data_IF_239230271849
#
_entry.id   IF_239230271849
#
_cell.length_a   1.000
_cell.length_b   1.000
_cell.length_c   1.000
_cell.angle_alpha   90.00
_cell.angle_beta   90.00
_cell.angle_gamma   90.00
#
_symmetry.space_group_name_H-M   'P 1'
#
loop_
_entity.id
_entity.type
_entity.pdbx_description
1 polymer ?
#
# COMPACT_ATOMS: atom_id res chain seq x y z
N UNK A 1 27.85 12.87 9.01
CA UNK A 1 27.01 12.49 7.60
C UNK A 1 27.88 12.95 6.48
N UNK A 2 28.08 12.42 5.65
CA UNK A 2 28.92 13.23 4.08
C UNK A 2 28.10 13.67 3.33
N UNK A 3 27.98 14.73 3.14
CA UNK A 3 27.18 15.56 2.59
C UNK A 3 26.87 14.99 1.05
N UNK A 4 28.22 14.68 0.69
CA UNK A 4 28.27 14.17 -1.03
C UNK A 4 26.95 12.82 -1.34
N UNK A 5 27.08 11.94 -0.16
CA UNK A 5 26.60 10.64 0.19
C UNK A 5 24.47 11.57 -0.06
N UNK A 6 24.55 12.24 0.15
CA UNK A 6 22.89 13.19 0.38
C UNK A 6 22.61 13.58 -0.63
N UNK A 7 21.35 12.96 -1.46
CA UNK A 7 20.87 13.66 -2.31
C UNK A 7 19.28 14.03 -1.85
N UNK A 8 19.29 15.37 -2.28
CA UNK A 8 17.65 16.31 -2.03
C UNK A 8 16.37 15.75 -3.57
N UNK A 9 15.66 15.52 -3.22
CA UNK A 9 14.23 16.06 -4.02
C UNK A 9 12.89 16.70 -3.68
N UNK A 10 12.63 16.89 -4.75
CA UNK A 10 11.38 17.46 -4.90
C UNK A 10 10.40 16.51 -5.72
N UNK A 11 8.99 17.07 -5.51
CA UNK A 11 8.23 15.67 -6.10
C UNK A 11 8.33 15.97 -8.10
N UNK A 12 8.75 14.56 -8.31
CA UNK A 12 8.75 14.45 -10.01
C UNK A 12 10.20 14.54 -10.05
N UNK A 13 11.14 14.86 -9.05
CA UNK A 13 12.49 14.95 -9.44
C UNK A 13 13.43 13.66 -9.19
N UNK A 14 13.94 13.36 -9.41
CA UNK A 14 14.72 11.80 -10.17
C UNK A 14 16.06 11.16 -9.75
N UNK A 15 16.15 10.33 -9.19
CA UNK A 15 17.44 10.19 -9.14
C UNK A 15 18.12 8.58 -9.56
N UNK A 16 19.04 8.96 -10.13
CA UNK A 16 19.88 6.94 -10.67
C UNK A 16 20.65 6.52 -9.37
N UNK A 17 20.08 4.94 -9.39
CA UNK A 17 20.90 4.00 -8.71
C UNK A 17 21.23 2.63 -9.37
N UNK A 18 22.33 2.25 -10.11
CA UNK A 18 23.09 1.53 -10.93
C UNK A 18 21.83 1.14 -11.94
N UNK A 19 20.97 0.22 -11.74
CA UNK A 19 19.83 -0.06 -12.89
C UNK A 19 18.72 0.68 -12.31
N UNK A 20 18.34 1.23 -11.01
CA UNK A 20 16.99 1.89 -10.67
C UNK A 20 16.89 3.35 -11.29
N UNK A 21 15.89 3.91 -11.57
CA UNK A 21 15.51 5.23 -11.44
C UNK A 21 14.53 5.40 -10.29
N UNK A 22 14.74 6.19 -9.85
CA UNK A 22 13.62 6.20 -8.23
C UNK A 22 13.22 8.04 -8.31
N UNK A 23 11.97 7.88 -8.65
CA UNK A 23 11.61 9.77 -8.79
C UNK A 23 10.26 10.00 -7.66
N UNK A 24 10.85 10.52 -6.99
CA UNK A 24 9.97 11.32 -5.69
C UNK A 24 8.96 11.69 -6.11
N UNK A 25 7.49 10.80 -5.91
CA UNK A 25 6.32 11.52 -6.19
C UNK A 25 5.22 12.37 -5.17
N UNK A 26 4.01 13.19 -5.49
CA UNK A 26 3.33 13.43 -4.38
C UNK A 26 2.84 12.56 -3.33
N UNK A 27 2.89 13.15 -2.20
CA UNK A 27 1.73 12.20 -1.33
C UNK A 27 1.20 13.30 -0.46
N UNK A 28 0.05 13.11 0.09
CA UNK A 28 -0.59 14.12 1.27
C UNK A 28 -0.16 13.70 2.90
N UNK A 29 0.86 14.37 3.41
CA UNK A 29 0.99 13.84 4.79
C UNK A 29 1.46 15.47 5.00
N UNK A 30 2.32 15.51 6.26
CA UNK A 30 3.02 16.36 7.22
C UNK A 30 4.35 15.78 7.85
N UNK A 31 5.36 16.68 8.18
CA UNK A 31 6.40 16.85 8.64
C UNK A 31 6.78 17.73 10.24
N UNK A 32 7.07 17.17 10.91
CA UNK A 32 7.59 17.66 12.58
C UNK A 32 8.93 17.01 12.78
N UNK A 33 9.55 17.38 13.91
CA UNK A 33 10.22 17.02 14.71
C UNK A 33 10.78 17.34 15.86
N UNK A 34 9.97 18.67 15.81
CA UNK A 34 10.13 19.51 17.36
C UNK A 34 9.11 20.46 16.82
N UNK A 35 8.39 21.41 18.48
CA UNK A 35 7.20 22.36 18.24
C UNK A 35 7.15 22.98 17.33
N UNK A 36 8.39 23.57 16.72
CA UNK A 36 8.39 24.62 15.89
C UNK A 36 9.21 24.06 14.09
N UNK A 37 8.96 23.09 13.61
CA UNK A 37 9.46 22.88 12.45
C UNK A 37 8.47 21.90 11.51
N UNK A 38 7.11 22.29 12.16
CA UNK A 38 6.03 21.63 11.31
C UNK A 38 6.71 22.38 9.77
N UNK A 39 6.18 20.92 8.52
CA UNK A 39 6.46 21.25 6.87
C UNK A 39 7.39 21.90 6.84
N UNK A 40 9.10 21.52 7.49
CA UNK A 40 10.38 22.10 6.89
C UNK A 40 10.31 21.47 5.88
N UNK A 41 10.38 20.20 6.37
CA UNK A 41 10.71 19.14 5.05
C UNK A 41 9.98 18.34 4.37
N UNK A 42 10.19 18.03 2.92
CA UNK A 42 8.89 17.36 2.28
C UNK A 42 8.66 15.65 2.37
N UNK A 43 7.91 15.85 2.14
CA UNK A 43 7.59 14.26 2.10
C UNK A 43 6.69 13.99 0.84
N UNK A 44 7.36 12.24 0.73
CA UNK A 44 7.01 12.17 -0.57
C UNK A 44 6.67 10.45 -0.44
N UNK A 45 5.92 10.61 -2.02
CA UNK A 45 5.85 8.99 -2.16
C UNK A 45 7.12 8.75 -3.41
N UNK A 46 7.23 7.10 -3.66
CA UNK A 46 8.03 6.61 -4.60
C UNK A 46 7.61 6.35 -5.51
N UNK A 47 8.61 6.10 -7.14
CA UNK A 47 8.23 5.40 -7.81
C UNK A 47 9.39 4.62 -7.91
N UNK A 48 9.99 2.97 -8.18
CA UNK A 48 11.06 3.00 -8.57
C UNK A 48 10.84 2.16 -9.77
N UNK A 49 11.47 2.64 -10.67
CA UNK A 49 11.79 1.81 -12.28
C UNK A 49 13.34 1.01 -12.54
N UNK A 50 12.69 -0.33 -12.60
CA UNK A 50 13.73 -1.42 -13.09
C UNK A 50 14.02 -1.25 -14.56
N UNK A 51 14.80 -1.95 -15.80
CA UNK A 51 14.31 -2.28 -16.87
C UNK A 51 12.98 -3.35 -16.78
N UNK A 52 13.13 -4.21 -15.75
CA UNK A 52 11.70 -5.07 -15.92
C UNK A 52 10.41 -4.80 -15.19
N UNK A 53 10.41 -3.82 -14.01
CA UNK A 53 9.58 -3.94 -13.06
C UNK A 53 9.12 -2.25 -12.64
N UNK A 54 7.77 -1.56 -12.35
CA UNK A 54 7.68 -0.36 -11.73
C UNK A 54 7.11 -0.72 -10.12
N UNK A 55 7.70 -0.32 -9.07
CA UNK A 55 7.19 -0.41 -8.25
C UNK A 55 6.70 1.08 -7.83
N UNK A 56 5.99 1.06 -6.36
CA UNK A 56 5.53 2.23 -5.88
C UNK A 56 5.09 2.50 -4.28
N UNK A 57 5.57 2.96 -3.80
CA UNK A 57 5.62 3.47 -2.43
C UNK A 57 4.77 4.45 -1.76
N UNK A 58 3.61 4.04 -1.02
CA UNK A 58 2.89 5.67 -0.86
C UNK A 58 3.61 6.41 0.35
N UNK A 59 4.74 5.87 0.79
CA UNK A 59 4.75 6.15 2.02
C UNK A 59 3.63 6.64 2.97
N UNK A 60 3.43 7.34 4.28
CA UNK A 60 2.01 7.25 4.95
C UNK A 60 1.22 8.51 4.10
N UNK A 61 0.66 8.22 3.19
CA UNK A 61 -0.12 9.49 2.69
C UNK A 61 -1.13 9.17 2.63
N UNK A 62 -2.21 10.05 3.19
CA UNK A 62 -3.63 9.97 2.68
C UNK A 62 -3.86 9.99 1.61
N UNK A 63 -5.05 10.06 1.51
CA UNK A 63 -6.17 9.64 0.16
C UNK A 63 -6.07 11.36 -0.34
N UNK A 64 -5.57 11.19 -2.11
CA UNK A 64 -6.05 12.29 -2.98
C UNK A 64 -5.74 11.99 -4.69
N UNK A 65 -5.83 13.01 -5.39
CA UNK A 65 -6.01 12.45 -6.27
C UNK A 65 -4.39 12.08 -7.48
N UNK A 66 -3.44 12.36 -6.38
CA UNK A 66 -1.84 12.04 -6.96
C UNK A 66 -2.02 10.68 -7.52
N UNK A 67 -2.63 9.64 -6.72
CA UNK A 67 -2.50 7.87 -7.32
C UNK A 67 -2.75 8.10 -8.32
N UNK A 68 -3.96 8.37 -9.22
CA UNK A 68 -4.28 8.41 -10.57
C UNK A 68 -3.63 9.39 -11.08
N UNK A 69 -2.89 10.58 -10.66
CA UNK A 69 -1.67 11.46 -11.49
C UNK A 69 -0.84 10.94 -11.51
N UNK A 70 -0.07 9.60 -10.46
CA UNK A 70 1.36 8.80 -10.42
C UNK A 70 0.98 7.69 -12.03
N UNK A 71 -0.49 6.83 -11.48
CA UNK A 71 -0.43 6.09 -12.16
C UNK A 71 -0.43 6.56 -13.61
N UNK A 72 -1.33 7.76 -14.34
CA UNK A 72 -1.02 8.24 -15.47
C UNK A 72 0.52 8.42 -15.79
N UNK A 73 1.39 9.41 -15.20
CA UNK A 73 2.61 9.59 -15.37
C UNK A 73 3.15 8.38 -15.65
N UNK A 74 3.13 7.30 -14.71
CA UNK A 74 4.41 6.28 -14.84
C UNK A 74 3.83 4.99 -15.52
N UNK A 75 2.81 5.22 -15.79
CA UNK A 75 2.21 3.33 -16.25
C UNK A 75 1.81 2.45 -15.89
N UNK A 76 1.85 1.02 -16.00
CA UNK A 76 1.66 0.05 -14.64
C UNK A 76 2.52 0.08 -14.29
N UNK A 77 2.05 -0.13 -12.79
CA UNK A 77 2.87 -0.52 -11.21
C UNK A 77 2.58 -2.25 -11.46
N UNK A 78 3.82 -2.99 -11.29
CA UNK A 78 3.63 -4.24 -10.80
C UNK A 78 3.46 -4.24 -9.42
N UNK A 79 3.89 -3.76 -8.98
CA UNK A 79 3.76 -3.85 -6.81
C UNK A 79 3.67 -2.57 -6.07
N UNK A 80 2.90 -2.20 -5.76
CA UNK A 80 2.32 -1.04 -4.57
C UNK A 80 2.44 -1.75 -3.36
N UNK A 81 3.25 -1.12 -2.38
CA UNK A 81 3.20 -0.76 -1.20
C UNK A 81 2.05 0.48 -0.28
N UNK A 82 1.16 0.33 -0.03
CA UNK A 82 -0.11 1.21 0.03
C UNK A 82 -0.28 0.98 1.61
N UNK A 83 -0.11 2.60 2.16
CA UNK A 83 -0.41 3.14 3.46
C UNK A 83 -2.32 2.23 3.84
N UNK A 84 -1.77 1.40 5.25
CA UNK A 84 -2.74 1.15 5.76
C UNK A 84 -3.02 1.10 7.23
N UNK A 85 -2.71 2.05 7.94
CA UNK A 85 -2.76 2.31 9.12
C UNK A 85 -3.23 3.39 9.91
N UNK A 86 -2.64 3.34 11.27
CA UNK A 86 -3.34 4.77 12.06
C UNK A 86 -4.76 5.60 11.92
N UNK A 87 -5.04 5.34 11.58
CA UNK A 87 -6.23 6.23 10.26
C UNK A 87 -7.51 6.47 12.22
N UNK A 88 -7.55 7.91 11.72
CA UNK A 88 -8.59 7.91 12.23
C UNK A 88 -9.32 9.50 11.89
N UNK A 89 -10.65 9.54 12.42
CA UNK A 89 -11.71 10.73 11.70
C UNK A 89 -10.64 12.08 12.28
N UNK A 90 -10.11 12.07 13.25
CA UNK A 90 -9.31 13.62 13.05
C UNK A 90 -8.09 13.61 13.09
N UNK A 91 -7.29 12.88 11.49
CA UNK A 91 -6.17 13.67 11.13
C UNK A 91 -6.66 12.73 9.80
N UNK A 92 -7.63 13.13 8.98
CA UNK A 92 -8.06 12.72 7.64
C UNK A 92 -7.23 13.15 6.97
N UNK A 93 -6.52 13.94 7.02
CA UNK A 93 -5.13 14.74 6.34
C UNK A 93 -3.83 13.82 5.97
N UNK A 94 -3.54 12.88 6.81
CA UNK A 94 -2.34 12.00 7.09
C UNK A 94 -2.88 10.98 6.93
N UNK A 95 -3.24 10.06 7.24
CA UNK A 95 -3.59 8.48 6.89
C UNK A 95 -4.88 8.16 6.30
N UNK A 96 -5.17 6.88 5.49
CA UNK A 96 -6.25 6.61 4.94
C UNK A 96 -7.08 5.60 5.65
N UNK A 97 -8.11 5.38 5.56
CA UNK A 97 -8.90 4.65 5.74
C UNK A 97 -9.01 3.25 5.17
N UNK A 98 -9.03 1.95 5.28
CA UNK A 98 -8.89 0.72 4.84
C UNK A 98 -10.04 1.18 3.12
N UNK A 99 -10.96 1.81 3.38
CA UNK A 99 -11.83 2.13 2.39
C UNK A 99 -11.02 2.92 1.55
N UNK A 100 -10.50 3.97 1.96
CA UNK A 100 -9.47 4.81 1.19
C UNK A 100 -8.31 4.13 0.46
N UNK A 101 -7.74 3.31 1.27
CA UNK A 101 -6.77 2.21 1.01
C UNK A 101 -6.97 1.53 -0.55
N UNK A 102 -8.07 0.91 -0.25
CA UNK A 102 -8.39 0.30 -1.68
C UNK A 102 -8.74 1.46 -2.81
N UNK A 103 -9.36 2.35 -2.67
CA UNK A 103 -9.92 3.44 -3.45
C UNK A 103 -8.40 3.79 -3.91
N UNK A 104 -7.15 4.29 -3.59
CA UNK A 104 -5.88 4.54 -3.98
C UNK A 104 -5.49 3.04 -4.89
N UNK A 105 -5.87 2.37 -4.13
CA UNK A 105 -5.12 0.73 -4.76
C UNK A 105 -5.89 1.03 -6.52
N UNK A 106 -7.30 1.35 -6.21
CA UNK A 106 -8.03 1.15 -7.63
C UNK A 106 -7.66 2.06 -8.57
N UNK A 107 -7.06 3.44 -8.00
CA UNK A 107 -6.45 4.23 -8.79
C UNK A 107 -5.56 4.38 -9.16
N UNK A 108 -4.65 3.55 -8.43
CA UNK A 108 -3.33 2.74 -8.93
C UNK A 108 -2.96 2.03 -10.02
N UNK A 109 -3.90 1.20 -9.67
CA UNK A 109 -4.21 0.00 -10.56
C UNK A 109 -3.06 -0.95 -10.68
N UNK A 110 -2.14 -1.60 -9.83
CA UNK A 110 -0.94 -2.46 -9.48
C UNK A 110 -1.53 -3.62 -9.85
N UNK A 111 -0.46 -4.65 -10.42
CA UNK A 111 -0.57 -5.88 -10.54
C UNK A 111 -1.09 -6.47 -9.04
N UNK A 112 -0.67 -5.80 -8.36
CA UNK A 112 -0.50 -6.43 -6.54
C UNK A 112 -0.04 -5.64 -5.59
N UNK A 113 -0.64 -5.52 -4.57
CA UNK A 113 -0.61 -4.20 -3.91
C UNK A 113 -0.61 -5.21 -2.14
N UNK A 114 0.44 -4.39 -1.64
CA UNK A 114 1.12 -4.87 0.10
C UNK A 114 0.69 -3.42 0.49
N UNK A 115 -0.62 -4.02 1.44
CA UNK A 115 -0.49 -3.15 2.67
C UNK A 115 0.62 -2.66 3.62
N UNK A 116 1.31 -1.58 3.54
CA UNK A 116 1.97 -1.16 4.78
C UNK A 116 1.53 -0.29 6.31
N UNK A 117 2.10 0.36 7.09
CA UNK A 117 1.61 1.09 8.21
C UNK A 117 0.75 0.35 9.36
N UNK A 118 0.48 -1.09 9.03
CA UNK A 118 -0.26 -1.90 10.07
C UNK A 118 0.67 -2.70 10.89
N UNK A 119 0.56 -3.06 11.76
CA UNK A 119 1.49 -4.81 12.83
C UNK A 119 2.43 -4.34 13.64
N UNK A 120 2.89 -3.36 13.38
CA UNK A 120 4.10 -2.64 14.37
C UNK A 120 3.64 -2.07 15.31
N UNK A 121 3.15 -0.63 15.52
CA UNK A 121 2.75 0.05 16.34
C UNK A 121 1.08 0.81 16.61
N UNK A 122 1.00 1.28 18.09
CA UNK A 122 -0.13 1.61 17.84
C UNK A 122 -0.09 2.75 18.24
N UNK A 123 -0.44 3.96 16.91
CA UNK A 123 -0.64 5.19 17.14
C UNK A 123 -1.95 5.68 16.66
N UNK A 124 -2.94 4.56 16.82
CA UNK A 124 -4.02 4.89 16.44
C UNK A 124 -5.25 4.46 17.57
N UNK A 125 -6.45 4.70 17.39
CA UNK A 125 -7.39 3.90 18.13
C UNK A 125 -8.08 2.69 17.86
N UNK A 126 -8.32 2.26 16.97
CA UNK A 126 -8.41 1.26 16.23
C UNK A 126 -7.49 -0.27 16.58
N UNK A 127 -7.99 -1.72 16.72
CA UNK A 127 -6.86 -2.51 16.71
C UNK A 127 -6.02 -2.44 15.81
N UNK A 128 -4.95 -2.91 15.87
CA UNK A 128 -3.43 -3.75 15.20
C UNK A 128 -4.37 -4.16 13.91
N UNK A 129 -4.75 -5.00 14.18
CA UNK A 129 -5.03 -6.14 12.84
C UNK A 129 -6.07 -5.42 12.08
N UNK A 130 -7.08 -4.68 12.67
CA UNK A 130 -8.50 -4.21 12.24
C UNK A 130 -7.91 -3.86 10.49
N UNK A 131 -7.05 -2.80 10.41
CA UNK A 131 -6.75 -2.15 9.18
C UNK A 131 -6.49 -3.46 7.95
N UNK A 132 -5.53 -4.19 8.23
CA UNK A 132 -5.39 -5.48 7.28
C UNK A 132 -6.47 -6.43 7.25
N UNK A 133 -7.40 -6.64 7.78
CA UNK A 133 -8.78 -7.39 8.24
C UNK A 133 -9.45 -6.80 6.71
N UNK A 134 -9.75 -5.70 7.21
CA UNK A 134 -10.93 -4.50 6.57
C UNK A 134 -10.18 -4.52 4.94
N UNK A 135 -8.79 -4.03 5.06
CA UNK A 135 -8.21 -4.01 3.55
C UNK A 135 -7.81 -4.67 2.23
N UNK A 136 -7.66 -6.15 3.38
CA UNK A 136 -7.82 -7.79 2.50
C UNK A 136 -9.17 -7.90 2.38
N UNK A 137 -10.43 -8.12 3.02
CA UNK A 137 -11.74 -7.90 2.81
C UNK A 137 -12.15 -7.38 1.32
N UNK A 138 -11.64 -6.05 1.49
CA UNK A 138 -12.57 -4.99 0.27
C UNK A 138 -11.53 -5.64 -0.94
N UNK A 139 -10.50 -5.95 -0.92
CA UNK A 139 -9.68 -6.15 -1.79
C UNK A 139 -10.06 -7.48 -2.84
N UNK A 140 -10.05 -8.87 -1.64
CA UNK A 140 -11.01 -9.68 -2.26
C UNK A 140 -12.50 -9.35 -3.16
N UNK A 141 -13.43 -8.52 -2.56
CA UNK A 141 -14.32 -8.22 -3.14
C UNK A 141 -14.26 -7.34 -4.50
N UNK A 142 -13.36 -6.78 -4.76
CA UNK A 142 -12.61 -5.88 -5.61
C UNK A 142 -12.30 -6.54 -6.72
N UNK A 143 -11.92 -7.96 -6.40
CA UNK A 143 -10.68 -8.91 -7.21
C UNK A 143 -9.38 -8.47 -7.30
N UNK A 144 -8.98 -7.71 -6.36
CA UNK A 144 -7.31 -6.76 -6.68
C UNK A 144 -6.64 -7.92 -5.56
N UNK A 145 -5.33 -7.96 -6.41
CA UNK A 145 -4.25 -9.21 -5.63
C UNK A 145 -3.90 -8.61 -4.36
N UNK A 146 -3.88 -9.30 -3.27
CA UNK A 146 -3.15 -9.00 -2.01
C UNK A 146 -2.01 -9.62 -1.82
N UNK A 147 -0.90 -9.18 -1.24
CA UNK A 147 -0.44 -9.73 -0.66
C UNK A 147 0.01 -9.34 1.30
N UNK A 148 0.48 -10.17 1.84
CA UNK A 148 0.68 -9.65 3.20
C UNK A 148 1.57 -10.37 4.06
N UNK A 149 2.76 -10.40 3.55
CA UNK A 149 3.70 -10.96 3.90
C UNK A 149 3.95 -10.95 5.36
N UNK A 150 4.82 -11.95 6.48
CA UNK A 150 5.03 -11.79 7.69
C UNK A 150 6.43 -10.79 8.02
N UNK A 151 6.43 -10.19 9.29
CA UNK A 151 7.38 -9.33 8.82
C UNK A 151 8.99 -9.64 8.71
N UNK A 152 9.70 -9.35 7.97
CA UNK A 152 10.98 -10.18 7.75
C UNK A 152 10.97 -10.93 6.28
N UNK A 153 9.45 -11.05 6.12
CA UNK A 153 9.55 -12.13 5.14
C UNK A 153 10.21 -11.60 3.69
N UNK A 154 10.65 -12.18 2.61
CA UNK A 154 10.88 -11.43 1.62
C UNK A 154 9.85 -12.01 0.28
N UNK A 155 9.66 -11.30 -0.28
CA UNK A 155 8.58 -11.01 -1.42
C UNK A 155 9.34 -10.73 -2.81
N UNK A 156 9.04 -12.30 -3.64
CA UNK A 156 9.48 -12.10 -5.29
C UNK A 156 8.22 -11.67 -5.95
N UNK A 157 8.51 -10.61 -6.58
CA UNK A 157 7.83 -10.12 -7.47
C UNK A 157 7.15 -10.99 -9.01
N UNK A 158 8.22 -11.64 -8.96
CA UNK A 158 7.77 -13.34 -10.08
C UNK A 158 6.95 -13.64 -9.76
N UNK A 159 6.96 -14.40 -8.20
CA UNK A 159 6.67 -15.75 -7.33
C UNK A 159 5.88 -15.28 -6.50
N UNK A 160 4.84 -14.73 -7.19
CA UNK A 160 3.32 -14.14 -5.96
C UNK A 160 2.82 -15.17 -5.43
N UNK A 161 2.77 -15.99 -4.37
CA UNK A 161 2.18 -16.73 -3.61
C UNK A 161 1.50 -15.89 -2.55
N UNK A 162 0.56 -15.86 -2.34
CA UNK A 162 -0.68 -15.72 -0.90
C UNK A 162 -0.06 -16.01 0.20
N UNK A 163 0.62 -15.10 0.71
CA UNK A 163 0.99 -15.64 2.19
C UNK A 163 -0.43 -16.30 3.18
N UNK A 164 -0.13 -17.07 3.75
CA UNK A 164 -1.21 -17.51 5.08
C UNK A 164 -1.89 -16.43 5.80
N UNK A 165 -2.76 -16.03 5.96
CA UNK A 165 -3.41 -15.08 6.80
C UNK A 165 -2.49 -14.67 8.16
N UNK A 166 -1.31 -14.54 8.56
CA UNK A 166 -0.50 -15.24 9.54
C UNK A 166 -0.36 -14.33 10.81
N UNK A 167 -1.53 -13.19 11.02
CA UNK A 167 -1.90 -12.20 12.08
C UNK A 167 -3.38 -13.12 12.59
N UNK A 168 -3.69 -13.66 11.78
CA UNK A 168 -5.52 -14.75 12.35
C UNK A 168 -5.14 -14.91 13.62
N UNK A 169 -4.11 -15.94 13.85
CA UNK A 169 -4.27 -16.02 15.78
C UNK A 169 -3.91 -15.32 16.40
N UNK A 170 -4.02 -14.11 16.34
CA UNK A 170 -3.81 -13.36 17.22
C UNK A 170 -4.76 -12.27 17.50
N UNK A 171 -5.55 -12.63 16.40
CA UNK A 171 -7.26 -11.75 16.32
C UNK A 171 -8.07 -12.20 17.65
N UNK A 172 -8.85 -11.70 18.67
CA UNK A 172 -9.81 -12.36 19.92
C UNK A 172 -10.68 -12.23 18.98
N UNK A 173 -11.31 -13.46 19.24
CA UNK A 173 -12.70 -14.09 18.59
C UNK A 173 -13.50 -13.04 18.72
N UNK A 174 -13.55 -12.05 19.86
CA UNK A 174 -14.49 -11.20 19.43
C UNK A 174 -14.59 -9.81 18.20
N UNK A 175 -14.05 -9.94 17.48
CA UNK A 175 -13.21 -8.98 16.87
C UNK A 175 -13.32 -9.45 15.04
N UNK A 176 -14.04 -10.29 14.90
CA UNK A 176 -14.04 -11.24 13.77
C UNK A 176 -15.15 -11.00 13.03
N UNK A 177 -15.42 -9.60 12.05
CA UNK A 177 -15.42 -9.90 10.75
C UNK A 177 -15.64 -10.91 9.50
N UNK A 178 -16.24 -11.86 9.57
CA UNK A 178 -15.72 -13.12 8.46
C UNK A 178 -15.57 -12.01 7.38
N UNK A 179 -14.20 -12.78 6.94
CA UNK A 179 -13.59 -13.09 5.24
C UNK A 179 -14.42 -14.04 4.88
N UNK A 180 -15.43 -13.75 3.90
CA UNK A 180 -15.63 -15.27 3.36
C UNK A 180 -14.27 -16.12 2.13
N UNK A 181 -14.73 -17.57 2.26
CA UNK A 181 -12.95 -18.64 1.68
C UNK A 181 -13.15 -17.71 0.48
N UNK A 182 -11.99 -18.17 -0.35
CA UNK A 182 -11.41 -18.13 -1.78
C UNK A 182 -12.77 -19.07 -2.47
N UNK A 183 -13.98 -18.61 -3.32
CA UNK A 183 -14.36 -19.36 -4.50
C UNK A 183 -13.46 -20.60 -4.97
N UNK A 184 -13.25 -21.61 -4.54
CA UNK A 184 -13.07 -22.54 -5.98
C UNK A 184 -13.66 -22.39 -6.67
N UNK A 185 -12.76 -22.52 -8.41
CA UNK A 185 -13.21 -22.29 -9.50
C UNK A 185 -14.61 -22.77 -9.80
N UNK A 186 -15.14 -22.58 -10.20
CA UNK A 186 -16.70 -22.74 -11.27
C UNK A 186 -16.78 -24.20 -12.12
N UNK A 187 -16.70 -24.73 -12.08
CA UNK A 187 -17.01 -26.17 -13.26
C UNK A 187 -18.19 -25.86 -13.50
N UNK A 188 -17.56 -25.31 -15.23
CA UNK A 188 -18.91 -25.12 -16.38
C UNK A 188 -19.11 -26.84 -16.85
N UNK A 189 -20.65 -26.82 -16.08
CA UNK A 189 -20.61 -28.12 -16.89
C UNK A 189 -21.66 -27.26 -18.30
N UNK A 190 -21.44 -27.98 -19.57
CA UNK A 190 -22.03 -28.20 -20.41
C UNK A 190 -23.36 -29.15 -20.80
N UNK A 191 -24.62 -28.74 -20.60
CA UNK A 191 -25.37 -29.40 -21.52
C UNK A 191 -26.79 -28.91 -21.28
N UNK A 192 -27.68 -28.79 -22.55
CA UNK A 192 -28.73 -28.83 -22.98
C UNK A 192 -29.57 -27.69 -23.40
N UNK A 193 -29.71 -26.85 -24.44
CA UNK A 193 -31.35 -26.92 -25.21
C UNK A 193 -31.65 -28.04 -25.87
N UNK A 194 -33.36 -28.12 -25.98
CA UNK A 194 -33.55 -27.19 -27.02
C UNK A 194 -34.64 -25.89 -26.62
#
# INVERSE_FOLDING_TARGET
MNAERITERDWYEECAWKTLRLTATPARHASGRTPFDHNRTLWCSWVLQSPHETLYYSGDSAYDDHFTAIKERFGPIDLAFVENGQYNRRWPDSHMTPEQTLQAVLDLAPRTFIPIHWGMFTLSLHHWTEPVQRSCALAAQKGVQVLCPRLGEVVDSHSLSTPPLWWMPFVPEKTSVSCPPASQGAAYSENDSP
#
